data_IF_106631441535
#
_entry.id   IF_106631441535
#
_cell.length_a   1.000
_cell.length_b   1.000
_cell.length_c   1.000
_cell.angle_alpha   90.00
_cell.angle_beta   90.00
_cell.angle_gamma   90.00
#
_symmetry.space_group_name_H-M   'P 1'
#
loop_
_entity.id
_entity.type
_entity.pdbx_description
1 polymer ?
#
# COMPACT_ATOMS: atom_id res chain seq x y z
N UNK A 1 -9.69 3.55 -11.68
CA UNK A 1 -8.25 3.67 -10.94
C UNK A 1 -7.24 2.53 -11.42
N UNK A 2 -5.98 3.29 -12.21
CA UNK A 2 -4.97 2.37 -12.73
C UNK A 2 -4.70 0.87 -11.57
N UNK A 3 -4.39 -0.42 -11.79
CA UNK A 3 -4.10 -1.14 -10.53
C UNK A 3 -3.14 -1.23 -10.33
N UNK A 4 -2.72 -0.97 -8.82
CA UNK A 4 -1.41 -1.13 -8.09
C UNK A 4 -0.52 -2.65 -7.79
N UNK A 5 0.16 -3.07 -8.96
CA UNK A 5 0.77 -4.07 -9.04
C UNK A 5 1.63 -4.91 -7.58
N UNK A 6 2.23 -3.99 -6.29
CA UNK A 6 2.21 -4.10 -5.62
C UNK A 6 3.68 -3.26 -5.23
N UNK A 7 4.38 -2.52 -6.08
CA UNK A 7 5.45 -1.62 -6.94
C UNK A 7 5.44 -1.03 -5.03
N UNK A 8 6.71 -1.25 -4.78
CA UNK A 8 7.17 -0.11 -3.54
C UNK A 8 7.04 1.10 -3.59
N UNK A 9 7.49 1.68 -4.80
CA UNK A 9 8.39 2.79 -5.06
C UNK A 9 6.39 3.97 -5.66
N UNK A 10 5.42 3.19 -6.21
CA UNK A 10 4.17 3.30 -6.37
C UNK A 10 2.96 3.50 -5.42
N UNK A 11 3.44 3.43 -4.10
CA UNK A 11 2.92 2.61 -2.88
C UNK A 11 2.19 3.59 -2.59
N UNK A 12 2.90 4.82 -2.01
CA UNK A 12 2.67 5.88 -1.35
C UNK A 12 1.82 6.69 -2.21
N UNK A 13 1.73 7.55 -3.52
CA UNK A 13 0.75 7.52 -4.75
C UNK A 13 0.16 7.13 -4.71
N UNK A 14 -0.41 5.65 -4.63
CA UNK A 14 -1.07 4.95 -4.62
C UNK A 14 -2.54 5.09 -3.29
N UNK A 15 -1.54 4.75 -2.24
CA UNK A 15 -2.52 5.23 -0.96
C UNK A 15 -2.75 6.40 -0.73
N UNK A 16 -2.36 7.88 -1.01
CA UNK A 16 -2.67 9.09 -1.70
C UNK A 16 -3.82 8.86 -1.53
N UNK A 17 -3.60 8.28 -3.16
CA UNK A 17 -4.58 8.67 -4.40
C UNK A 17 -6.09 7.78 -3.64
N UNK A 18 -5.90 6.34 -3.23
CA UNK A 18 -7.03 5.58 -2.88
C UNK A 18 -7.52 6.52 -1.56
N UNK A 19 -7.06 6.93 -0.64
CA UNK A 19 -7.24 7.93 0.80
C UNK A 19 -8.56 8.73 0.27
N UNK A 20 -7.97 9.81 -0.48
CA UNK A 20 -8.45 10.91 -1.16
C UNK A 20 -9.74 10.67 -2.00
N UNK A 21 -9.66 9.54 -2.69
CA UNK A 21 -10.80 8.98 -3.33
C UNK A 21 -12.14 8.20 -2.84
N UNK A 22 -11.70 7.18 -2.09
CA UNK A 22 -12.31 6.14 -1.60
C UNK A 22 -12.32 6.21 0.00
N UNK A 23 -11.57 6.20 0.56
CA UNK A 23 -11.35 6.40 2.31
C UNK A 23 -12.11 7.37 2.77
N UNK A 24 -11.72 8.89 2.55
CA UNK A 24 -12.18 10.28 2.92
C UNK A 24 -13.80 10.07 2.16
N UNK A 25 -14.34 9.64 1.03
CA UNK A 25 -15.52 9.72 0.86
C UNK A 25 -16.56 9.04 1.66
N UNK A 26 -17.34 9.49 2.47
CA UNK A 26 -18.59 9.33 2.94
C UNK A 26 -19.83 8.80 2.78
N UNK A 27 -19.89 8.77 1.41
CA UNK A 27 -20.98 7.91 0.61
C UNK A 27 -20.59 6.71 0.41
N UNK A 28 -19.57 5.83 0.56
CA UNK A 28 -19.32 4.71 0.42
C UNK A 28 -18.96 3.75 1.47
N UNK A 29 -19.73 2.86 1.59
CA UNK A 29 -19.69 2.24 2.57
C UNK A 29 -18.35 1.16 2.47
N UNK A 30 -18.13 0.57 3.89
CA UNK A 30 -17.06 -0.05 3.40
C UNK A 30 -16.85 -1.54 2.87
N UNK A 31 -17.99 -2.15 2.77
CA UNK A 31 -17.77 -3.52 1.74
C UNK A 31 -17.91 -2.95 0.72
N UNK A 32 -18.35 -1.64 -0.12
CA UNK A 32 -17.70 -1.38 -1.36
C UNK A 32 -16.34 -0.33 -1.42
N UNK A 33 -15.97 -0.30 -0.32
CA UNK A 33 -14.49 0.44 -0.33
C UNK A 33 -13.30 -1.20 -0.68
N UNK A 34 -13.85 -2.26 0.27
CA UNK A 34 -13.04 -3.14 0.02
C UNK A 34 -13.28 -4.25 -1.64
N UNK A 35 -15.05 -3.78 -1.74
CA UNK A 35 -14.97 -4.26 -3.85
C UNK A 35 -13.70 -3.52 -4.33
N UNK A 36 -13.69 -2.24 -4.73
CA UNK A 36 -12.69 -0.86 -4.76
C UNK A 36 -11.68 -1.27 -4.81
N UNK A 37 -10.83 -1.90 -3.40
CA UNK A 37 -9.33 -1.98 -2.77
C UNK A 37 -9.30 -3.58 -3.45
N UNK A 38 -10.23 -4.29 -3.73
CA UNK A 38 -9.80 -6.18 -4.34
C UNK A 38 -9.51 -5.88 -5.99
N UNK A 39 -10.48 -4.45 -6.39
CA UNK A 39 -10.46 -4.03 -7.96
C UNK A 39 -9.07 -3.22 -8.29
N UNK A 40 -8.73 -2.64 -7.38
CA UNK A 40 -7.65 -2.08 -7.74
C UNK A 40 -6.54 -2.38 -7.31
N UNK A 41 -6.34 -3.50 -6.72
CA UNK A 41 -5.08 -4.41 -6.72
C UNK A 41 -4.66 -5.51 -7.59
N UNK A 42 -3.45 -5.71 -7.73
CA UNK A 42 -3.12 -7.29 -8.57
C UNK A 42 -1.31 -6.98 -8.14
N UNK A 43 -1.58 -8.21 -8.64
CA UNK A 43 0.04 -8.70 -8.39
C UNK A 43 0.28 -9.27 -7.01
N UNK A 44 1.18 -8.83 -6.51
CA UNK A 44 1.69 -8.95 -5.17
C UNK A 44 1.01 -8.18 -4.11
N UNK A 45 0.01 -7.01 -4.29
CA UNK A 45 -1.08 -6.50 -3.63
C UNK A 45 -2.04 -7.27 -3.48
N UNK A 46 -2.59 -7.53 -4.09
CA UNK A 46 -3.90 -9.09 -4.73
C UNK A 46 -3.42 -9.90 -3.41
N UNK A 47 -2.30 -10.15 -3.60
CA UNK A 47 -1.96 -11.95 -3.03
C UNK A 47 -1.85 -11.64 -1.57
N UNK A 48 -1.36 -10.65 -1.06
CA UNK A 48 -1.75 -9.85 0.64
C UNK A 48 -2.83 -10.00 0.80
N UNK A 49 -4.11 -9.52 0.70
CA UNK A 49 -5.43 -9.36 0.61
C UNK A 49 -6.07 -11.17 0.24
N UNK A 50 -5.65 -11.62 -0.56
CA UNK A 50 -6.33 -12.75 -1.15
C UNK A 50 -7.69 -13.72 -0.46
N UNK A 51 -6.82 -13.88 0.91
CA UNK A 51 -7.29 -14.68 2.22
C UNK A 51 -8.55 -13.91 2.90
N UNK A 52 -8.80 -12.78 2.49
CA UNK A 52 -9.35 -12.29 3.46
C UNK A 52 -11.24 -11.76 2.41
N UNK A 53 -11.95 -12.14 2.66
CA UNK A 53 -13.12 -12.05 2.48
C UNK A 53 -13.53 -11.06 1.86
N UNK A 54 -14.53 -10.13 0.75
CA UNK A 54 -14.97 -8.74 0.54
C UNK A 54 -16.15 -8.52 1.47
N UNK A 55 -15.38 -8.48 2.61
CA UNK A 55 -16.53 -7.64 3.52
C UNK A 55 -15.99 -6.43 4.55
N UNK A 56 -17.72 -5.95 5.01
CA UNK A 56 -17.29 -4.15 5.71
C UNK A 56 -16.14 -4.40 6.33
N UNK A 57 -16.42 -5.57 7.31
CA UNK A 57 -14.65 -5.63 9.02
C UNK A 57 -13.87 -5.78 7.85
N UNK A 58 -13.46 -6.62 7.10
CA UNK A 58 -12.66 -6.74 6.54
C UNK A 58 -11.63 -5.95 5.98
N UNK A 59 -12.12 -4.72 5.30
CA UNK A 59 -11.61 -3.68 4.62
C UNK A 59 -10.72 -2.98 5.36
N UNK A 60 -10.80 -2.74 6.58
CA UNK A 60 -9.74 -1.91 7.66
C UNK A 60 -8.79 -3.01 7.82
N UNK A 61 -9.04 -4.20 7.72
CA UNK A 61 -7.72 -5.53 7.91
C UNK A 61 -7.16 -5.34 6.79
N UNK A 62 -7.92 -5.52 5.49
CA UNK A 62 -6.46 -5.55 3.75
C UNK A 62 -6.27 -4.15 4.16
N UNK A 63 -6.53 -3.36 4.04
CA UNK A 63 -6.02 -1.54 4.10
C UNK A 63 -5.03 -2.27 5.31
N UNK A 64 -4.94 -2.18 6.45
CA UNK A 64 -3.52 -2.32 7.50
C UNK A 64 -2.61 -3.17 6.98
N UNK A 65 -2.95 -4.44 6.09
CA UNK A 65 -2.23 -5.44 5.97
C UNK A 65 -1.45 -4.91 4.97
N UNK A 66 -2.05 -3.92 3.89
CA UNK A 66 -1.32 -3.58 2.99
C UNK A 66 -0.18 -2.68 3.34
N UNK A 67 -0.74 -1.63 3.82
CA UNK A 67 -0.01 -0.84 4.61
C UNK A 67 1.18 -1.37 5.53
N UNK A 68 1.34 -2.40 6.36
CA UNK A 68 1.94 -2.92 7.25
C UNK A 68 3.25 -3.15 6.30
N UNK A 69 2.42 -4.18 5.22
CA UNK A 69 3.40 -4.78 3.95
C UNK A 69 4.28 -3.86 3.06
N UNK A 70 3.25 -2.92 2.61
CA UNK A 70 4.05 -2.07 1.81
C UNK A 70 5.22 -0.49 2.15
N UNK A 71 4.64 -0.69 3.62
CA UNK A 71 5.06 0.87 3.69
C UNK A 71 6.34 0.32 4.75
N UNK A 72 6.68 -0.57 5.51
CA UNK A 72 7.68 -1.13 6.11
C UNK A 72 9.02 -1.35 5.10
N UNK A 73 8.17 -2.17 4.31
CA UNK A 73 9.79 -2.39 3.26
C UNK A 73 10.43 -1.27 2.66
N UNK A 74 9.63 -0.29 1.99
CA UNK A 74 9.94 0.97 1.84
C UNK A 74 10.70 1.77 2.25
N UNK A 75 10.13 1.84 3.91
CA UNK A 75 11.12 2.39 5.13
C UNK A 75 12.28 2.01 5.12
N UNK A 76 12.57 0.07 5.05
CA UNK A 76 13.47 -0.35 5.11
C UNK A 76 15.03 -0.35 4.35
N UNK A 77 14.04 -0.14 2.71
CA UNK A 77 14.65 -0.05 1.64
C UNK A 77 15.30 1.70 1.49
N UNK A 78 14.63 2.43 2.07
CA UNK A 78 15.41 3.57 1.96
C UNK A 78 16.15 3.73 3.29
N UNK A 79 16.24 3.21 4.03
CA UNK A 79 17.32 3.42 5.07
C UNK A 79 18.29 2.81 4.63
N UNK A 80 18.00 1.77 4.08
CA UNK A 80 19.81 0.61 3.11
C UNK A 80 20.21 1.29 2.74
N UNK A 81 18.93 2.50 1.69
CA UNK A 81 19.81 3.35 0.64
C UNK A 81 20.43 4.77 0.95
N UNK A 82 20.15 4.80 2.36
CA UNK A 82 20.46 6.00 2.83
C UNK A 82 22.16 5.81 3.59
N UNK A 83 22.25 4.76 3.91
CA UNK A 83 23.39 4.03 4.98
C UNK A 83 24.46 4.00 3.65
N UNK A 84 24.10 3.49 2.75
CA UNK A 84 25.09 3.12 1.45
C UNK A 84 25.08 4.70 0.84
N UNK A 85 24.45 5.66 0.69
CA UNK A 85 24.70 6.88 0.16
C UNK A 85 25.72 7.80 1.10
N UNK A 86 25.21 7.49 2.43
CA UNK A 86 25.83 8.43 3.32
C UNK A 86 26.92 7.86 3.79
N UNK A 87 27.98 6.85 2.99
CA UNK A 87 29.20 6.52 3.14
C UNK A 87 30.04 7.38 2.99
N UNK A 88 30.95 7.69 4.66
CA UNK A 88 31.84 8.90 4.32
C UNK A 88 32.50 8.57 3.06
N UNK A 89 32.89 9.44 2.19
CA UNK A 89 33.80 9.36 0.99
C UNK A 89 35.31 9.31 2.05
N UNK A 90 35.67 7.99 2.11
CA UNK A 90 37.58 8.46 2.72
C UNK A 90 38.03 9.41 2.23
N UNK A 91 37.95 10.50 2.50
CA UNK A 91 39.25 11.78 1.58
C UNK A 91 40.58 11.29 2.33
N UNK A 92 41.54 10.80 1.49
CA UNK A 92 42.97 10.25 1.36
C UNK A 92 43.61 11.40 1.55
#
# INVERSE_FOLDING_TARGET
LPPYDGSFESWESFRDRFTALIIENRELSNVTRMHFLTSCVAGRARECIRDLAVTADNFETAWNLLTARFENKRRILNGHLTSILNLPVISR
#
